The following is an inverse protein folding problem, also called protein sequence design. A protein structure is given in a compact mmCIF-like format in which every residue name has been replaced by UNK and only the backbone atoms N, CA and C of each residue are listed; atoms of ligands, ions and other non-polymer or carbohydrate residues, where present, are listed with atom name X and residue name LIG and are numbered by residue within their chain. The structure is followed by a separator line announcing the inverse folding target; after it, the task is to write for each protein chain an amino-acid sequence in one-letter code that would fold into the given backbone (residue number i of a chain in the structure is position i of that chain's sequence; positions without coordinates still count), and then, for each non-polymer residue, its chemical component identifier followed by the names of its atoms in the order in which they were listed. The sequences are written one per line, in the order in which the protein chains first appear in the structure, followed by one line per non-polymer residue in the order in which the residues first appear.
data_IF_630228735895
#
_entry.id   IF_630228735895
#
_cell.length_a   1.000
_cell.length_b   1.000
_cell.length_c   1.000
_cell.angle_alpha   90.00
_cell.angle_beta   90.00
_cell.angle_gamma   90.00
#
_symmetry.space_group_name_H-M   'P 1'
#
loop_
_entity.id
_entity.type
_entity.pdbx_description
1 polymer ?
#
# COMPACT_ATOMS: atom_id res chain seq x y z
N UNK A 1 -5.60 -30.55 -37.97
CA UNK A 1 -4.76 -29.38 -37.70
C UNK A 1 -4.92 -28.68 -36.29
N UNK A 2 -6.13 -28.66 -35.84
CA UNK A 2 -6.68 -27.46 -34.90
C UNK A 2 -5.80 -28.04 -33.47
N UNK A 3 -5.68 -29.30 -33.52
CA UNK A 3 -4.72 -29.78 -31.92
C UNK A 3 -3.62 -28.83 -32.26
N UNK A 4 -2.56 -28.90 -32.81
CA UNK A 4 -1.42 -28.44 -32.96
C UNK A 4 -1.52 -26.31 -32.73
N UNK A 5 -2.89 -25.95 -33.27
CA UNK A 5 -3.37 -24.96 -33.02
C UNK A 5 -3.57 -24.44 -31.62
N UNK A 6 -4.18 -25.30 -30.86
CA UNK A 6 -4.35 -25.48 -30.06
C UNK A 6 -3.26 -25.44 -28.93
N UNK A 7 -2.49 -26.42 -28.99
CA UNK A 7 -0.95 -26.87 -28.12
C UNK A 7 -0.01 -25.42 -28.17
N UNK A 8 -0.11 -25.00 -29.52
CA UNK A 8 0.68 -23.69 -29.71
C UNK A 8 0.00 -22.25 -29.04
N UNK A 9 -1.23 -22.40 -28.76
CA UNK A 9 -2.11 -21.15 -28.25
C UNK A 9 -1.43 -21.53 -26.42
N UNK A 10 -1.74 -22.80 -25.95
CA UNK A 10 -1.74 -23.13 -24.73
C UNK A 10 -0.25 -22.90 -24.57
N UNK A 11 0.90 -23.32 -24.94
CA UNK A 11 2.27 -23.44 -24.86
C UNK A 11 2.18 -21.63 -24.75
N UNK A 12 1.98 -21.23 -25.81
CA UNK A 12 1.99 -19.12 -25.77
C UNK A 12 1.22 -18.69 -24.52
N UNK A 13 0.35 -18.94 -24.11
CA UNK A 13 -0.06 -18.44 -23.00
C UNK A 13 0.42 -18.93 -21.58
N UNK A 14 1.14 -19.73 -21.50
CA UNK A 14 2.18 -20.16 -19.97
C UNK A 14 3.39 -19.39 -20.63
N UNK A 15 4.29 -19.27 -21.73
CA UNK A 15 4.90 -18.37 -21.82
C UNK A 15 4.62 -16.66 -21.22
N UNK A 16 3.42 -16.21 -21.70
CA UNK A 16 3.49 -14.95 -21.11
C UNK A 16 3.15 -14.65 -19.85
N UNK A 17 2.32 -15.56 -18.96
CA UNK A 17 2.22 -15.57 -17.80
C UNK A 17 3.89 -16.01 -17.00
N UNK A 18 4.57 -16.95 -17.70
CA UNK A 18 5.91 -17.18 -17.10
C UNK A 18 6.91 -15.69 -16.96
N UNK A 19 6.77 -15.25 -18.30
CA UNK A 19 7.26 -13.80 -18.77
C UNK A 19 7.35 -12.86 -17.47
N UNK A 20 6.18 -12.58 -17.72
CA UNK A 20 5.55 -11.54 -16.77
C UNK A 20 5.55 -11.79 -15.47
N UNK A 21 5.53 -13.33 -14.87
CA UNK A 21 5.94 -13.61 -13.65
C UNK A 21 7.49 -12.83 -13.24
N UNK A 22 8.53 -13.41 -14.15
CA UNK A 22 9.69 -13.22 -14.17
C UNK A 22 10.52 -12.12 -13.73
N UNK A 23 9.51 -10.82 -15.09
CA UNK A 23 9.95 -9.04 -14.87
C UNK A 23 9.40 -8.87 -13.92
N UNK A 24 7.42 -8.84 -13.64
CA UNK A 24 7.19 -8.40 -13.20
C UNK A 24 6.14 -8.69 -11.57
N UNK A 25 6.75 -9.67 -11.06
CA UNK A 25 5.91 -10.64 -10.23
C UNK A 25 6.96 -10.34 -9.04
N UNK A 26 6.75 -9.58 -7.99
CA UNK A 26 7.43 -8.96 -6.63
C UNK A 26 8.17 -11.18 -6.19
N UNK A 27 9.72 -10.70 -6.01
CA UNK A 27 9.80 -11.96 -5.44
C UNK A 27 9.87 -12.59 -4.14
N UNK A 28 8.84 -13.42 -4.28
CA UNK A 28 8.77 -13.94 -2.47
C UNK A 28 9.87 -13.95 -1.40
N UNK A 29 9.64 -12.72 -0.68
CA UNK A 29 10.60 -12.37 0.48
C UNK A 29 10.31 -13.70 1.23
N UNK A 30 11.01 -14.47 1.40
CA UNK A 30 10.89 -15.63 3.09
C UNK A 30 10.27 -15.07 3.83
N UNK A 31 9.21 -14.69 4.31
CA UNK A 31 8.98 -14.91 5.38
C UNK A 31 9.56 -15.52 6.57
N UNK A 32 10.35 -14.59 7.41
CA UNK A 32 10.90 -15.68 8.95
C UNK A 32 10.04 -16.53 9.27
N UNK A 33 10.33 -17.69 9.41
CA UNK A 33 9.32 -18.84 9.81
C UNK A 33 9.13 -18.15 11.38
N UNK A 34 8.26 -17.95 11.68
CA UNK A 34 7.01 -17.16 12.68
C UNK A 34 5.45 -16.77 12.47
N UNK A 35 4.93 -17.69 13.47
CA UNK A 35 3.15 -17.70 13.51
C UNK A 35 2.70 -17.92 11.97
N UNK A 36 2.65 -19.44 12.39
CA UNK A 36 1.28 -20.79 12.25
C UNK A 36 0.29 -19.41 12.32
N UNK A 37 -0.65 -18.86 11.43
CA UNK A 37 -1.96 -18.28 11.43
C UNK A 37 -2.63 -19.16 11.64
N UNK A 38 -2.94 -20.00 12.57
CA UNK A 38 -4.13 -20.51 13.55
C UNK A 38 -5.52 -20.09 12.56
N UNK A 39 -5.98 -20.71 11.73
CA UNK A 39 -7.07 -20.25 11.10
C UNK A 39 -8.28 -20.89 11.98
N UNK A 40 -8.60 -19.95 13.57
CA UNK A 40 -9.59 -20.17 14.32
C UNK A 40 -10.81 -19.94 14.03
N UNK A 41 -11.59 -20.70 13.90
CA UNK A 41 -13.27 -19.93 13.88
C UNK A 41 -13.46 -18.94 14.63
N UNK A 42 -13.53 -17.92 14.90
CA UNK A 42 -13.66 -16.67 16.03
C UNK A 42 -15.02 -16.43 15.72
N UNK A 43 -15.98 -17.45 16.94
CA UNK A 43 -17.44 -17.54 17.58
C UNK A 43 -17.20 -15.42 18.24
N UNK A 44 -18.50 -15.22 17.75
CA UNK A 44 -19.29 -14.37 18.11
C UNK A 44 -19.00 -13.97 19.63
N UNK A 45 -18.90 -13.35 20.82
CA UNK A 45 -19.67 -12.76 21.46
C UNK A 45 -20.01 -11.79 21.48
N UNK A 46 -21.26 -12.20 22.06
CA UNK A 46 -22.63 -11.44 22.10
C UNK A 46 -22.57 -11.00 23.61
N UNK A 47 -22.30 -10.00 23.83
CA UNK A 47 -22.37 -9.19 25.12
C UNK A 47 -22.11 -7.36 25.10
N UNK A 48 -22.77 -6.74 25.63
CA UNK A 48 -23.77 -6.30 25.88
C UNK A 48 -24.16 -4.47 25.99
N UNK A 49 -25.12 -4.35 25.84
CA UNK A 49 -25.66 -3.09 26.19
C UNK A 49 -25.25 -2.80 27.07
N UNK A 50 -24.52 -1.76 27.82
CA UNK A 50 -24.48 -0.37 28.61
C UNK A 50 -23.75 -0.20 28.94
N UNK A 51 -23.06 1.74 28.31
CA UNK A 51 -22.39 2.12 29.04
C UNK A 51 -22.67 3.62 28.83
N UNK A 52 -23.59 4.27 30.20
CA UNK A 52 -24.16 5.84 29.66
C UNK A 52 -22.70 6.86 29.68
N UNK A 53 -23.02 7.32 28.97
CA UNK A 53 -21.65 8.99 29.50
C UNK A 53 -20.35 9.26 29.40
N UNK A 54 -20.05 9.73 28.32
CA UNK A 54 -19.05 10.92 28.80
C UNK A 54 -18.88 11.95 27.90
N UNK A 55 -19.56 13.50 28.26
CA UNK A 55 -19.49 14.66 27.21
C UNK A 55 -17.70 14.75 26.40
N UNK A 56 -18.28 14.38 25.02
CA UNK A 56 -17.10 14.68 24.41
C UNK A 56 -16.77 16.13 24.34
N UNK A 57 -15.11 16.64 24.70
CA UNK A 57 -14.58 17.18 24.71
C UNK A 57 -14.49 17.88 23.55
N UNK A 58 -14.65 19.24 23.33
CA UNK A 58 -14.40 20.59 22.32
C UNK A 58 -13.01 19.59 21.33
N UNK A 59 -13.23 19.40 20.29
CA UNK A 59 -12.03 19.08 19.16
C UNK A 59 -10.96 20.19 19.21
N UNK A 60 -9.64 19.95 19.90
CA UNK A 60 -9.12 20.89 20.12
C UNK A 60 -8.59 21.67 18.67
N UNK A 61 -8.80 23.14 18.81
CA UNK A 61 -8.72 24.11 17.58
C UNK A 61 -7.53 23.58 16.90
N UNK A 62 -8.05 23.53 15.11
CA UNK A 62 -6.86 23.48 14.45
C UNK A 62 -5.85 24.60 14.63
N UNK A 63 -4.65 24.57 14.84
CA UNK A 63 -4.46 25.54 14.70
C UNK A 63 -3.64 25.58 13.40
N UNK A 64 -4.01 26.81 12.82
CA UNK A 64 -3.35 27.34 11.32
C UNK A 64 -2.35 27.15 10.93
N UNK A 65 -1.71 26.20 10.71
CA UNK A 65 -0.42 26.31 10.00
C UNK A 65 0.28 27.42 9.37
N UNK A 66 0.56 28.71 9.51
CA UNK A 66 1.44 29.58 8.79
C UNK A 66 2.57 28.98 7.77
N UNK A 67 2.07 29.28 7.09
CA UNK A 67 3.51 29.21 5.65
C UNK A 67 4.76 30.54 6.26
N UNK A 68 5.54 29.94 6.62
CA UNK A 68 6.90 29.98 6.64
C UNK A 68 7.83 30.25 5.73
N UNK A 69 8.03 31.85 5.40
CA UNK A 69 8.38 32.22 3.82
C UNK A 69 9.53 32.42 3.70
N UNK A 70 10.74 31.64 4.80
CA UNK A 70 12.04 31.05 4.96
C UNK A 70 12.38 29.56 4.71
N UNK A 71 11.13 28.63 4.41
CA UNK A 71 11.25 27.05 3.75
C UNK A 71 11.61 27.31 2.61
N UNK A 72 12.51 26.34 2.57
CA UNK A 72 13.34 25.85 1.01
C UNK A 72 12.26 25.06 0.40
N UNK A 73 12.30 25.42 -0.65
CA UNK A 73 12.15 24.07 -1.64
C UNK A 73 13.05 22.90 -2.16
N UNK A 74 13.52 21.94 -1.87
CA UNK A 74 14.63 21.11 -2.31
C UNK A 74 14.06 20.31 -3.70
N UNK A 75 14.40 20.34 -4.28
CA UNK A 75 14.53 19.51 -5.97
C UNK A 75 15.58 18.06 -5.67
N UNK A 76 14.57 17.07 -5.69
CA UNK A 76 15.16 15.75 -5.73
C UNK A 76 14.67 15.14 -6.91
N UNK A 77 15.74 14.64 -8.04
CA UNK A 77 15.85 13.94 -9.07
C UNK A 77 16.19 12.89 -9.04
N UNK A 78 15.70 11.73 -9.41
CA UNK A 78 15.80 10.51 -9.68
C UNK A 78 15.69 10.14 -11.31
N UNK A 79 16.27 8.81 -12.35
CA UNK A 79 16.00 8.46 -13.32
C UNK A 79 14.70 8.33 -13.30
N UNK A 80 13.51 8.08 -12.23
CA UNK A 80 12.39 7.61 -12.85
C UNK A 80 11.57 8.86 -12.37
N UNK A 81 11.59 9.44 -11.39
CA UNK A 81 10.95 10.96 -11.47
C UNK A 81 11.62 12.15 -10.60
N UNK A 82 10.93 13.45 -10.80
CA UNK A 82 11.83 14.55 -10.37
C UNK A 82 10.19 14.94 -9.37
N UNK A 83 10.67 15.29 -8.16
CA UNK A 83 9.98 15.83 -7.38
C UNK A 83 10.78 16.94 -6.84
N UNK A 84 9.36 18.06 -6.21
CA UNK A 84 9.91 19.67 -4.97
C UNK A 84 9.39 19.53 -4.04
N UNK A 85 10.24 19.03 -2.87
CA UNK A 85 9.66 18.87 -1.22
C UNK A 85 10.08 20.84 -0.51
N UNK A 86 8.78 20.78 -0.13
CA UNK A 86 8.80 21.87 0.58
C UNK A 86 9.44 21.41 1.98
N UNK A 87 10.60 22.26 2.72
CA UNK A 87 10.92 22.07 3.91
C UNK A 87 9.75 21.98 5.28
N UNK A 88 8.51 23.09 5.13
CA UNK A 88 7.43 22.87 6.14
C UNK A 88 6.47 21.99 6.12
N UNK A 89 7.00 20.86 6.59
CA UNK A 89 5.72 19.80 6.46
C UNK A 89 5.77 18.54 5.33
N UNK A 90 7.20 19.06 4.29
CA UNK A 90 7.64 17.85 3.73
C UNK A 90 6.33 17.68 2.43
N UNK A 91 5.68 18.73 2.19
CA UNK A 91 4.99 18.83 1.28
C UNK A 91 5.62 19.05 -0.37
N UNK A 92 4.44 17.97 -1.19
CA UNK A 92 5.67 17.79 -2.56
C UNK A 92 4.97 18.46 -3.66
N UNK A 93 5.07 19.08 -4.02
CA UNK A 93 5.19 20.14 -5.65
C UNK A 93 5.46 19.81 -6.33
N UNK A 94 4.33 19.37 -7.42
CA UNK A 94 4.55 18.83 -8.85
C UNK A 94 5.41 20.02 -9.40
#
# INVERSE_FOLDING_TARGET
MDLQRALMAIILSFLILIGYQYFFAPRAVRQPAGVQQQIGTKAEPKASMEQAAKPVAPAAAVHSVKVNPTARDITVETPLYTAVINEQGGGVKR
#
